data_IF_123925366009
#
_entry.id   IF_123925366009
#
_cell.length_a   1.000
_cell.length_b   1.000
_cell.length_c   1.000
_cell.angle_alpha   90.00
_cell.angle_beta   90.00
_cell.angle_gamma   90.00
#
_symmetry.space_group_name_H-M   'P 1'
#
loop_
_entity.id
_entity.type
_entity.pdbx_description
1 polymer ?
#
# COMPACT_ATOMS: atom_id res chain seq x y z
N UNK A 1 -42.73 -38.10 -7.76
CA UNK A 1 -41.92 -38.31 -8.53
C UNK A 1 -40.91 -37.05 -9.05
N UNK A 2 -39.51 -36.89 -8.93
CA UNK A 2 -39.26 -35.84 -8.11
C UNK A 2 -38.82 -34.48 -8.23
N UNK A 3 -38.80 -33.88 -7.16
CA UNK A 3 -37.71 -32.12 -7.86
C UNK A 3 -36.51 -32.76 -7.68
N UNK A 4 -36.29 -32.41 -8.75
CA UNK A 4 -34.40 -31.81 -8.33
C UNK A 4 -33.73 -31.27 -9.76
N UNK A 5 -33.61 -30.26 -10.40
CA UNK A 5 -31.86 -29.85 -10.51
C UNK A 5 -31.49 -28.53 -9.91
N UNK A 6 -31.42 -28.64 -8.92
CA UNK A 6 -29.84 -27.40 -8.07
C UNK A 6 -29.06 -27.48 -8.81
N UNK A 7 -29.27 -26.82 -10.43
CA UNK A 7 -28.29 -26.24 -11.06
C UNK A 7 -27.35 -25.58 -10.16
N UNK A 8 -26.30 -26.68 -9.26
CA UNK A 8 -25.07 -26.12 -8.87
C UNK A 8 -24.11 -24.86 -9.67
N UNK A 9 -24.39 -23.55 -9.44
CA UNK A 9 -23.77 -23.01 -10.04
C UNK A 9 -22.04 -23.08 -9.42
N UNK A 10 -21.25 -23.73 -9.97
CA UNK A 10 -20.03 -23.62 -9.34
C UNK A 10 -19.49 -22.41 -9.74
N UNK A 11 -19.18 -21.52 -8.90
CA UNK A 11 -18.50 -21.01 -8.92
C UNK A 11 -16.86 -21.20 -9.15
N UNK A 12 -16.46 -21.61 -10.39
CA UNK A 12 -15.43 -21.82 -10.75
C UNK A 12 -14.00 -20.21 -10.00
N UNK A 13 -14.18 -20.03 -9.07
CA UNK A 13 -13.29 -18.98 -8.67
C UNK A 13 -11.86 -19.57 -8.76
N UNK A 14 -11.31 -19.43 -10.09
CA UNK A 14 -9.95 -18.68 -10.56
C UNK A 14 -9.19 -18.03 -9.80
N UNK A 15 -7.75 -18.45 -9.05
CA UNK A 15 -7.21 -17.38 -8.25
C UNK A 15 -6.52 -16.48 -9.00
N UNK A 16 -6.88 -15.01 -8.97
CA UNK A 16 -6.57 -13.64 -9.50
C UNK A 16 -5.14 -13.67 -9.99
N UNK A 17 -4.98 -13.66 -10.61
CA UNK A 17 -3.08 -13.61 -10.91
C UNK A 17 -2.55 -12.42 -10.55
N UNK A 18 -1.55 -12.53 -9.95
CA UNK A 18 -0.60 -11.02 -9.13
C UNK A 18 -0.42 -9.93 -10.38
N UNK A 19 -0.44 -10.32 -12.09
CA UNK A 19 -0.44 -8.92 -12.68
C UNK A 19 -2.05 -8.50 -13.40
N UNK A 20 -2.96 -8.91 -12.85
CA UNK A 20 -4.10 -8.56 -12.73
C UNK A 20 -4.24 -7.58 -11.84
N UNK A 21 -3.76 -7.75 -10.96
CA UNK A 21 -4.02 -6.22 -9.82
C UNK A 21 -2.99 -4.49 -10.19
N UNK A 22 -2.38 -4.70 -11.30
CA UNK A 22 -1.44 -3.93 -12.11
C UNK A 22 -2.35 -3.21 -12.77
N UNK A 23 -3.73 -3.50 -12.99
CA UNK A 23 -4.41 -2.44 -13.72
C UNK A 23 -5.71 -1.87 -13.40
N UNK A 24 -6.13 -0.86 -13.38
CA UNK A 24 -6.91 -0.31 -12.75
C UNK A 24 -8.80 -1.34 -11.89
N UNK A 25 -8.99 -1.99 -13.43
CA UNK A 25 -10.13 -2.74 -13.28
C UNK A 25 -9.63 -4.02 -12.24
N UNK A 26 -8.16 -4.87 -12.66
CA UNK A 26 -8.31 -5.41 -11.63
C UNK A 26 -8.12 -5.69 -9.94
N UNK A 27 -7.42 -4.21 -9.98
CA UNK A 27 -7.27 -3.89 -8.36
C UNK A 27 -8.61 -3.11 -7.44
N UNK A 28 -8.99 -2.50 -8.60
CA UNK A 28 -10.82 -2.60 -7.96
C UNK A 28 -11.57 -4.05 -7.35
N UNK A 29 -11.72 -4.91 -8.43
CA UNK A 29 -12.45 -5.98 -8.73
C UNK A 29 -11.43 -6.71 -7.24
N UNK A 30 -10.28 -6.64 -7.14
CA UNK A 30 -9.58 -7.55 -5.79
C UNK A 30 -9.71 -6.95 -5.04
N UNK A 31 -10.25 -5.14 -4.62
CA UNK A 31 -10.87 -4.93 -3.37
C UNK A 31 -12.05 -5.03 -3.22
N UNK A 32 -12.98 -5.34 -3.93
CA UNK A 32 -14.24 -5.66 -4.29
C UNK A 32 -14.66 -7.54 -3.62
N UNK A 33 -13.52 -7.85 -3.72
CA UNK A 33 -13.73 -9.52 -3.44
C UNK A 33 -13.49 -9.60 -2.25
N UNK A 34 -12.89 -8.95 -1.54
CA UNK A 34 -12.05 -8.96 -0.17
C UNK A 34 -12.92 -8.48 0.77
N UNK A 35 -13.44 -8.93 1.69
CA UNK A 35 -14.38 -8.84 3.04
C UNK A 35 -13.57 -7.03 3.64
N UNK A 36 -12.30 -7.30 3.66
CA UNK A 36 -11.94 -6.14 4.47
C UNK A 36 -10.18 -6.01 3.86
N UNK A 37 -9.64 -4.90 4.23
CA UNK A 37 -8.05 -4.33 4.28
C UNK A 37 -6.96 -5.44 5.14
N UNK A 38 -7.37 -6.01 5.32
CA UNK A 38 -6.63 -7.14 6.31
C UNK A 38 -6.76 -8.49 4.68
N UNK A 39 -7.82 -8.40 4.22
CA UNK A 39 -8.06 -10.04 3.35
C UNK A 39 -7.40 -9.47 2.11
N UNK A 40 -7.62 -8.00 1.54
CA UNK A 40 -7.04 -7.09 0.31
C UNK A 40 -5.49 -7.42 0.14
N UNK A 41 -5.22 -6.93 1.52
CA UNK A 41 -3.36 -7.11 1.93
C UNK A 41 -2.77 -8.30 1.86
N UNK A 42 -3.57 -9.30 3.13
CA UNK A 42 -3.27 -10.95 2.86
C UNK A 42 -3.66 -11.61 1.42
N UNK A 43 -4.17 -10.84 0.25
CA UNK A 43 -4.22 -11.46 -1.02
C UNK A 43 -2.93 -10.77 -1.56
N UNK A 44 -2.70 -9.93 -1.35
CA UNK A 44 -1.78 -9.32 -2.22
C UNK A 44 -0.15 -9.88 -1.59
N UNK A 45 0.09 -10.39 -0.44
CA UNK A 45 0.97 -10.53 0.58
C UNK A 45 0.68 -12.17 1.36
N UNK A 46 0.21 -12.93 0.45
CA UNK A 46 -0.32 -13.67 1.57
C UNK A 46 0.65 -14.77 2.42
N UNK A 47 2.10 -14.63 2.51
CA UNK A 47 2.99 -15.20 3.54
C UNK A 47 3.81 -14.11 3.06
N UNK A 48 4.52 -12.90 3.75
CA UNK A 48 5.12 -12.30 2.57
C UNK A 48 6.36 -11.90 4.19
N UNK A 49 7.27 -12.66 4.11
CA UNK A 49 8.56 -12.56 4.85
C UNK A 49 9.45 -12.14 3.79
N UNK A 50 10.36 -11.24 3.81
CA UNK A 50 11.37 -10.37 2.80
C UNK A 50 11.57 -11.39 1.27
N UNK A 51 11.40 -12.85 0.92
CA UNK A 51 10.99 -13.07 0.00
C UNK A 51 9.92 -12.46 -1.23
N UNK A 52 8.96 -12.02 -0.75
CA UNK A 52 7.90 -11.35 -0.76
C UNK A 52 8.09 -9.90 -1.23
N UNK A 53 8.75 -9.22 -0.26
CA UNK A 53 9.34 -7.67 -1.11
C UNK A 53 9.84 -7.86 -2.41
N UNK A 54 11.23 -9.21 -2.07
CA UNK A 54 12.16 -9.03 -3.01
C UNK A 54 11.36 -9.65 -5.06
N UNK A 55 10.25 -10.15 -4.69
CA UNK A 55 9.15 -10.75 -5.53
C UNK A 55 8.61 -9.82 -5.84
N UNK A 56 8.21 -8.28 -5.24
CA UNK A 56 7.22 -7.54 -5.73
C UNK A 56 7.94 -6.35 -6.28
N UNK A 57 9.46 -6.41 -5.89
CA UNK A 57 10.39 -5.28 -6.12
C UNK A 57 11.11 -5.80 -7.69
N UNK A 58 11.51 -7.18 -7.74
CA UNK A 58 11.27 -7.70 -9.28
C UNK A 58 10.30 -7.42 -9.98
N UNK A 59 9.36 -8.01 -9.73
CA UNK A 59 7.76 -7.68 -10.72
C UNK A 59 7.68 -5.76 -11.15
N UNK A 60 7.99 -5.23 -10.39
CA UNK A 60 8.18 -3.78 -10.56
C UNK A 60 9.53 -3.18 -11.78
N UNK A 61 10.41 -3.94 -11.06
CA UNK A 61 12.28 -4.02 -12.19
C UNK A 61 11.55 -4.04 -13.23
N UNK A 62 10.55 -4.79 -13.79
CA UNK A 62 10.63 -5.23 -15.26
C UNK A 62 9.74 -3.92 -15.69
N UNK A 63 9.00 -3.11 -15.25
CA UNK A 63 8.14 -1.73 -15.80
C UNK A 63 8.79 -1.04 -15.82
N UNK A 64 10.18 -0.41 -16.10
CA UNK A 64 10.65 0.86 -15.65
C UNK A 64 10.10 1.51 -14.69
N UNK A 65 10.42 1.45 -12.81
CA UNK A 65 9.71 1.62 -11.73
C UNK A 65 9.94 3.26 -11.72
N UNK A 66 8.72 3.46 -11.04
CA UNK A 66 8.30 5.02 -10.74
C UNK A 66 9.64 5.41 -9.34
N UNK A 67 9.90 6.94 -9.84
CA UNK A 67 11.03 7.44 -8.24
C UNK A 67 10.48 7.10 -7.37
N UNK A 68 9.03 7.26 -6.80
CA UNK A 68 9.00 7.38 -5.07
C UNK A 68 8.60 5.39 -4.77
N UNK A 69 8.58 4.58 -6.02
CA UNK A 69 8.61 2.94 -5.69
C UNK A 69 9.74 2.64 -5.71
N UNK A 70 10.86 3.23 -6.58
CA UNK A 70 12.23 2.99 -6.00
C UNK A 70 12.78 3.45 -4.94
N UNK A 71 11.99 4.82 -4.71
CA UNK A 71 13.03 5.29 -3.12
C UNK A 71 12.43 4.51 -1.95
N UNK A 72 11.20 3.20 -1.54
CA UNK A 72 10.35 3.11 -0.62
C UNK A 72 11.54 2.03 -0.87
N UNK A 73 11.88 0.95 -1.99
CA UNK A 73 12.67 -0.23 -1.73
C UNK A 73 14.34 -0.09 -1.24
N UNK A 74 14.96 1.42 -2.03
CA UNK A 74 15.88 1.30 -1.17
C UNK A 74 16.17 2.05 0.15
N UNK A 75 14.66 2.51 0.34
CA UNK A 75 14.47 3.00 2.21
C UNK A 75 14.80 1.63 3.04
N UNK A 76 14.16 0.95 2.54
CA UNK A 76 14.29 -0.68 2.44
C UNK A 76 15.67 -1.10 3.04
N UNK A 77 16.40 -1.07 1.58
CA UNK A 77 17.96 -1.78 1.83
C UNK A 77 18.46 -1.13 2.48
N UNK A 78 18.68 0.10 2.78
CA UNK A 78 19.55 1.07 3.35
C UNK A 78 19.31 0.76 4.96
N UNK A 79 18.20 0.67 5.68
CA UNK A 79 17.70 0.89 7.00
C UNK A 79 17.60 -0.34 7.48
N UNK A 80 16.90 -1.50 7.11
CA UNK A 80 16.24 -2.51 7.26
C UNK A 80 18.04 -3.98 6.99
N UNK A 81 18.32 -3.46 6.16
CA UNK A 81 19.73 -4.68 6.04
C UNK A 81 20.76 -4.26 6.03
N UNK A 82 21.25 -2.72 6.41
CA UNK A 82 22.53 -2.36 6.48
C UNK A 82 22.69 -2.03 7.84
N UNK A 83 21.43 -1.00 8.60
CA UNK A 83 21.41 -0.71 9.26
C UNK A 83 20.85 -0.59 10.69
N UNK A 84 19.71 -1.75 10.74
CA UNK A 84 18.89 -1.88 11.96
C UNK A 84 18.46 -1.21 12.48
N UNK A 85 16.51 -0.52 11.78
CA UNK A 85 16.14 0.23 12.53
C UNK A 85 15.48 -0.66 13.55
N UNK A 86 15.23 1.15 14.67
CA UNK A 86 15.03 0.68 15.91
C UNK A 86 13.28 1.21 16.05
N UNK A 87 12.58 0.56 16.94
CA UNK A 87 11.03 0.19 17.35
C UNK A 87 10.27 1.04 16.90
N UNK A 88 10.49 2.56 17.32
CA UNK A 88 10.35 3.34 17.15
C UNK A 88 10.16 4.42 15.68
N UNK A 89 11.46 3.94 15.10
CA UNK A 89 11.44 4.66 13.71
C UNK A 89 10.35 3.23 12.49
N UNK A 90 10.20 2.18 13.04
CA UNK A 90 9.51 1.00 12.57
C UNK A 90 8.04 1.37 12.83
N UNK A 91 7.64 1.83 13.83
CA UNK A 91 6.11 1.76 13.96
C UNK A 91 6.34 3.76 13.20
N UNK A 92 6.98 4.72 13.15
CA UNK A 92 6.87 6.16 12.46
C UNK A 92 6.86 5.61 11.00
N UNK A 93 7.42 4.45 10.14
CA UNK A 93 7.14 4.49 9.26
C UNK A 93 5.88 3.42 8.38
N UNK A 94 5.49 2.54 9.56
CA UNK A 94 4.35 1.73 9.38
C UNK A 94 2.94 2.75 9.25
N UNK A 95 3.14 4.12 10.41
CA UNK A 95 2.00 4.91 10.21
C UNK A 95 1.61 5.92 8.96
N UNK A 96 3.35 5.90 8.31
CA UNK A 96 2.95 7.21 7.06
C UNK A 96 2.96 6.28 5.96
N UNK A 97 2.92 4.70 5.75
CA UNK A 97 3.05 4.22 4.91
C UNK A 97 1.46 3.94 4.94
N UNK A 98 0.95 3.21 6.11
CA UNK A 98 -0.31 3.17 5.92
C UNK A 98 -1.39 3.87 5.45
N UNK A 99 -0.82 5.67 5.94
CA UNK A 99 -1.83 6.80 5.88
C UNK A 99 -1.46 7.08 4.67
N UNK A 100 -0.47 7.21 3.91
CA UNK A 100 -0.24 6.85 2.06
C UNK A 100 -1.18 5.84 1.73
N UNK A 101 -0.84 4.82 1.72
CA UNK A 101 -1.67 3.94 1.08
C UNK A 101 -3.15 3.89 1.42
N UNK A 102 -3.73 4.41 2.19
CA UNK A 102 -5.22 4.61 2.51
C UNK A 102 -5.66 5.84 1.55
N UNK A 103 -4.59 6.59 1.61
CA UNK A 103 -5.14 8.13 0.10
C UNK A 103 -4.96 7.26 -0.73
N UNK A 104 -3.76 6.93 -1.55
CA UNK A 104 -4.38 6.20 -2.95
C UNK A 104 -5.15 5.14 -3.21
N UNK A 105 -5.41 4.56 -2.31
CA UNK A 105 -6.63 3.28 -2.33
C UNK A 105 -8.24 4.20 -2.56
N UNK A 106 -8.06 5.11 -1.43
CA UNK A 106 -9.26 5.74 -1.82
C UNK A 106 -9.31 6.27 -3.42
N UNK A 107 -8.26 6.85 -3.44
CA UNK A 107 -8.09 7.50 -4.80
C UNK A 107 -8.29 6.87 -5.91
N UNK A 108 -7.97 5.83 -6.11
CA UNK A 108 -8.34 4.62 -7.16
C UNK A 108 -10.25 4.43 -7.13
N UNK A 109 -10.37 3.81 -6.00
CA UNK A 109 -11.54 3.56 -5.67
C UNK A 109 -12.87 4.58 -5.83
N UNK A 110 -12.74 5.47 -5.54
CA UNK A 110 -13.40 6.93 -5.13
C UNK A 110 -12.46 8.25 -6.20
N UNK A 111 -12.50 7.97 -7.31
CA UNK A 111 -11.21 9.19 -8.09
C UNK A 111 -12.41 10.20 -8.32
N UNK A 112 -13.60 10.62 -8.14
CA UNK A 112 -14.71 11.37 -7.96
C UNK A 112 -14.99 12.31 -7.16
N UNK A 113 -14.68 11.41 -5.84
CA UNK A 113 -14.67 12.52 -4.66
C UNK A 113 -13.40 13.40 -4.58
N UNK A 114 -13.04 14.47 -4.24
CA UNK A 114 -11.59 15.02 -4.05
C UNK A 114 -11.11 15.02 -2.78
N UNK A 115 -12.19 15.21 -1.47
CA UNK A 115 -11.76 14.75 -0.22
C UNK A 115 -10.41 13.36 0.02
N UNK A 116 -10.74 12.24 -0.50
CA UNK A 116 -10.19 11.48 -0.88
C UNK A 116 -8.52 11.96 -1.37
N UNK A 117 -8.26 12.96 -1.70
CA UNK A 117 -6.58 13.61 -2.26
C UNK A 117 -6.05 14.01 -1.59
N UNK A 118 -6.72 14.46 -0.17
CA UNK A 118 -6.10 15.50 0.71
C UNK A 118 -6.33 14.94 2.09
N UNK A 119 -4.79 15.43 2.80
CA UNK A 119 -4.32 14.44 4.08
C UNK A 119 -4.20 16.16 4.71
N UNK A 120 -5.15 16.19 5.90
CA UNK A 120 -5.06 17.58 7.05
C UNK A 120 -3.89 16.96 7.99
N UNK A 121 -2.89 18.08 7.94
CA UNK A 121 -2.14 17.62 8.60
C UNK A 121 -1.79 17.90 10.21
N UNK A 122 -2.88 18.54 10.27
CA UNK A 122 -3.92 18.50 12.06
C UNK A 122 -4.14 17.32 12.33
N UNK A 123 -4.45 16.39 11.62
CA UNK A 123 -5.15 15.28 12.10
C UNK A 123 -4.42 14.43 12.75
N UNK A 124 -4.42 14.07 13.75
CA UNK A 124 -3.40 12.83 14.68
C UNK A 124 -2.53 12.00 14.04
N UNK A 125 -2.55 11.28 13.35
CA UNK A 125 -1.72 10.25 12.55
C UNK A 125 -0.76 11.31 11.92
N UNK A 126 -0.93 11.75 11.38
CA UNK A 126 -0.12 12.86 10.44
C UNK A 126 0.63 13.82 11.76
N UNK A 127 0.33 14.43 12.71
CA UNK A 127 0.83 15.69 13.33
C UNK A 127 1.84 14.64 14.76
N UNK A 128 1.07 13.43 14.86
CA UNK A 128 2.09 12.36 15.84
C UNK A 128 3.78 11.81 15.03
N UNK A 129 3.76 11.43 14.16
CA UNK A 129 4.20 11.07 13.18
C UNK A 129 5.16 11.42 12.27
N UNK A 130 4.77 12.32 11.46
CA UNK A 130 5.29 12.98 9.83
C UNK A 130 5.96 14.04 10.72
N UNK A 131 7.62 13.83 10.74
CA UNK A 131 8.36 15.10 10.63
C UNK A 131 8.96 16.01 9.51
N UNK A 132 9.73 17.23 9.68
CA UNK A 132 9.73 18.35 8.33
C UNK A 132 10.68 17.50 7.61
N UNK A 133 11.80 16.35 8.02
CA UNK A 133 12.68 15.86 7.63
C UNK A 133 11.96 14.98 6.15
N UNK A 134 10.90 14.40 6.44
CA UNK A 134 9.27 13.11 6.04
C UNK A 134 9.12 13.63 4.41
N UNK A 135 8.84 15.40 4.55
CA UNK A 135 8.42 16.14 3.78
C UNK A 135 8.46 16.05 2.62
N UNK A 136 10.00 15.28 1.73
CA UNK A 136 10.62 14.93 0.82
C UNK A 136 9.78 13.72 0.28
N UNK A 137 9.73 12.84 1.14
CA UNK A 137 8.79 11.53 1.03
C UNK A 137 7.26 12.11 0.25
N UNK A 138 6.79 12.90 1.00
CA UNK A 138 5.25 13.17 0.27
C UNK A 138 5.03 13.79 -0.54
N UNK A 139 6.77 15.05 -1.37
CA UNK A 139 6.56 15.51 -2.56
C UNK A 139 7.27 14.61 -3.77
N UNK A 140 7.85 13.05 -3.48
CA UNK A 140 7.75 12.89 -4.78
C UNK A 140 6.51 11.72 -4.55
N UNK A 141 5.82 11.37 -3.77
CA UNK A 141 4.39 11.06 -4.16
C UNK A 141 3.31 11.97 -4.77
N UNK A 142 4.34 13.43 -5.12
CA UNK A 142 2.83 14.23 -5.81
C UNK A 142 2.07 14.84 -4.84
N UNK A 143 2.42 15.16 -3.66
CA UNK A 143 1.76 15.77 -2.47
C UNK A 143 2.05 17.26 -3.00
N UNK A 144 1.44 18.37 -2.72
CA UNK A 144 1.86 19.96 -2.39
C UNK A 144 1.02 20.25 -1.47
N UNK A 145 1.85 20.87 -0.68
CA UNK A 145 0.89 21.63 1.01
C UNK A 145 0.53 22.71 -0.22
N UNK A 146 -1.01 23.22 0.24
CA UNK A 146 -1.98 24.19 -0.52
C UNK A 146 -3.23 23.83 -0.11
N UNK A 147 -4.01 24.64 1.17
CA UNK A 147 -3.65 25.99 1.87
C UNK A 147 -2.47 25.31 2.82
N UNK A 148 -2.07 26.16 3.58
CA UNK A 148 -0.91 25.74 4.89
C UNK A 148 -1.64 24.71 5.97
N UNK A 149 -1.25 23.50 6.12
CA UNK A 149 -1.70 22.64 6.85
C UNK A 149 -2.63 21.81 5.94
N UNK A 150 -2.64 21.56 4.65
CA UNK A 150 -3.19 20.61 3.95
C UNK A 150 -2.32 20.36 2.84
N UNK A 151 -1.99 18.72 2.92
CA UNK A 151 -1.30 18.10 1.38
C UNK A 151 -2.36 17.39 0.39
N UNK A 152 -1.91 18.38 -0.82
CA UNK A 152 -3.35 17.38 -1.91
C UNK A 152 -2.04 16.42 -2.77
N UNK A 153 -2.82 15.64 -3.12
CA UNK A 153 -2.45 14.51 -4.23
C UNK A 153 -2.61 15.18 -5.36
N UNK A 154 -1.27 15.41 -5.95
CA UNK A 154 -1.85 15.63 -7.64
C UNK A 154 -1.92 14.87 -8.81
N UNK A 155 -1.54 13.50 -8.08
CA UNK A 155 -1.24 12.56 -9.01
C UNK A 155 -2.28 12.48 -10.21
N UNK A 156 -2.36 11.88 -11.09
CA UNK A 156 -3.44 12.03 -12.35
C UNK A 156 -2.99 10.47 -12.60
N UNK A 157 -2.22 10.35 -13.07
CA UNK A 157 -2.01 8.75 -13.54
C UNK A 157 -2.25 7.71 -12.63
N UNK A 158 -3.27 6.65 -12.92
CA UNK A 158 -4.21 5.98 -12.16
C UNK A 158 -3.31 4.65 -12.00
N UNK A 159 -2.47 3.91 -13.03
CA UNK A 159 -1.74 2.96 -12.76
C UNK A 159 -0.47 3.74 -11.78
N UNK A 160 0.02 4.58 -12.05
CA UNK A 160 1.20 4.93 -10.71
C UNK A 160 0.43 5.16 -9.25
N UNK A 161 -0.75 5.15 -9.63
CA UNK A 161 -1.30 5.92 -8.05
C UNK A 161 -2.02 4.17 -7.68
N UNK A 162 -1.92 3.62 -8.16
CA UNK A 162 -2.14 1.53 -8.09
C UNK A 162 -1.19 0.90 -7.28
N UNK A 163 0.43 1.51 -8.28
CA UNK A 163 1.75 1.36 -8.08
C UNK A 163 1.89 1.79 -6.32
N UNK A 164 1.68 2.83 -6.09
CA UNK A 164 2.02 3.48 -5.43
C UNK A 164 0.81 3.02 -4.21
N UNK A 165 -0.29 3.00 -3.97
CA UNK A 165 -1.16 2.02 -2.85
C UNK A 165 -0.59 0.73 -2.67
N UNK A 166 -0.48 -0.26 -3.92
CA UNK A 166 0.16 -1.61 -3.18
C UNK A 166 1.58 -1.50 -2.78
N UNK A 167 2.48 -0.80 -3.20
CA UNK A 167 3.82 -0.61 -2.78
C UNK A 167 3.44 -0.32 -1.56
N UNK A 168 2.73 1.09 -1.11
CA UNK A 168 3.01 1.50 0.76
C UNK A 168 2.21 0.20 0.86
N UNK A 169 1.40 -0.46 0.42
CA UNK A 169 0.55 -1.37 1.29
C UNK A 169 1.20 -2.64 1.87
N UNK A 170 2.20 -3.24 0.99
CA UNK A 170 3.04 -4.75 1.13
C UNK A 170 4.34 -4.23 1.70
N UNK A 171 4.96 -2.40 2.05
CA UNK A 171 5.87 -2.38 2.78
C UNK A 171 5.44 -2.25 4.14
N UNK A 172 3.92 -1.42 4.21
CA UNK A 172 4.11 -0.86 5.84
C UNK A 172 3.45 -2.24 6.60
N UNK A 173 2.69 -3.42 5.83
CA UNK A 173 2.40 -4.49 6.03
C UNK A 173 3.57 -5.64 6.51
N UNK A 174 5.13 -5.52 5.62
CA UNK A 174 6.38 -6.05 6.09
C UNK A 174 6.33 -5.86 7.32
N UNK A 175 6.70 -4.50 7.55
CA UNK A 175 7.05 -3.11 8.93
C UNK A 175 6.30 -4.18 9.66
N UNK A 176 5.03 -4.23 9.72
CA UNK A 176 4.59 -4.70 11.16
C UNK A 176 4.73 -5.83 11.56
N UNK A 177 4.90 -6.96 10.48
CA UNK A 177 5.25 -8.21 10.65
C UNK A 177 6.77 -8.24 11.21
N UNK A 178 7.80 -7.48 11.12
CA UNK A 178 9.16 -7.17 11.31
C UNK A 178 8.93 -7.32 13.10
N UNK A 179 8.06 -5.94 13.26
CA UNK A 179 7.65 -5.76 14.61
C UNK A 179 7.31 -6.33 15.47
N UNK A 180 6.21 -7.03 15.10
CA UNK A 180 5.69 -8.37 15.90
C UNK A 180 6.42 -9.53 16.38
N UNK A 181 7.67 -9.57 15.24
CA UNK A 181 8.68 -10.48 15.75
C UNK A 181 10.11 -9.98 16.46
N UNK A 182 10.18 -8.97 16.40
CA UNK A 182 11.03 -8.48 17.43
C UNK A 182 10.48 -7.61 19.24
N UNK A 183 9.10 -7.83 18.97
CA UNK A 183 8.48 -7.77 20.20
C UNK A 183 8.56 -9.17 21.23
N UNK A 184 8.21 -10.26 20.33
CA UNK A 184 8.09 -11.58 20.67
C UNK A 184 9.44 -12.26 20.92
N UNK A 185 10.75 -11.59 20.83
CA UNK A 185 11.70 -12.03 21.04
C UNK A 185 12.59 -11.20 22.03
N UNK A 186 11.90 -10.04 22.62
CA UNK A 186 12.32 -9.25 23.80
C UNK A 186 11.31 -9.42 25.20
#
# INVERSE_FOLDING_TARGET
MPRNSNSEIKNDEQPFESKDFLTPTGYIKAVELCENDSELIGCLCKEMDDIHIDIWRNLLSSRNMIEPVKYIFAYWDEQFERKKLEKNDIMKFIQIFSLLENVFRNVVLRSYIPAYRIINMNCGRYSSFVTKSDKQLFNMFKFRENPPNLLIYDGIDQIETILYAISCAVFWHSLSMKLTKVALEN
#
